data_IF_246813282794
#
_entry.id   IF_246813282794
#
_cell.length_a   1.000
_cell.length_b   1.000
_cell.length_c   1.000
_cell.angle_alpha   90.00
_cell.angle_beta   90.00
_cell.angle_gamma   90.00
#
_symmetry.space_group_name_H-M   'P 1'
#
loop_
_entity.id
_entity.type
_entity.pdbx_description
1 polymer ?
#
# COMPACT_ATOMS: atom_id res chain seq x y z
N UNK A 1 21.08 -8.31 8.40
CA UNK A 1 20.39 -8.47 6.92
C UNK A 1 19.90 -6.88 6.60
N UNK A 2 20.55 -6.11 5.75
CA UNK A 2 20.05 -5.00 5.22
C UNK A 2 18.54 -4.67 4.68
N UNK A 3 18.13 -3.66 4.17
CA UNK A 3 16.64 -3.63 4.03
C UNK A 3 16.72 -4.10 2.37
N UNK A 4 15.72 -4.06 1.87
CA UNK A 4 15.35 -4.19 0.17
C UNK A 4 13.86 -4.03 0.08
N UNK A 5 13.69 -3.44 -0.94
CA UNK A 5 12.62 -2.51 -1.31
C UNK A 5 12.37 -3.33 -3.06
N UNK A 6 11.15 -3.47 -3.30
CA UNK A 6 10.82 -3.53 -4.79
C UNK A 6 9.68 -2.96 -5.25
N UNK A 7 9.34 -2.01 -6.00
CA UNK A 7 8.18 -1.23 -6.36
C UNK A 7 7.79 -1.47 -7.80
N UNK A 8 6.97 -1.97 -7.90
CA UNK A 8 6.18 -2.44 -9.45
C UNK A 8 4.91 -1.39 -9.76
N UNK A 9 4.79 -0.65 -10.73
CA UNK A 9 3.65 -0.42 -11.06
C UNK A 9 2.67 -1.15 -12.05
N UNK A 10 1.27 -1.21 -12.37
CA UNK A 10 0.70 -1.99 -13.14
C UNK A 10 -0.26 -0.96 -13.77
N UNK A 11 0.27 -0.53 -14.69
CA UNK A 11 -0.87 0.97 -15.33
C UNK A 11 -1.98 0.33 -16.06
N UNK A 12 -1.99 -1.21 -16.00
CA UNK A 12 -3.21 -1.57 -16.94
C UNK A 12 -4.59 -1.51 -15.59
N UNK A 13 -4.31 -1.95 -14.50
CA UNK A 13 -4.43 -2.08 -13.31
C UNK A 13 -4.72 -0.93 -12.05
N UNK A 14 -4.04 0.21 -12.59
CA UNK A 14 -3.98 1.46 -11.87
C UNK A 14 -2.98 0.87 -10.35
N UNK A 15 -2.49 -0.27 -10.13
CA UNK A 15 -2.00 -0.97 -9.30
C UNK A 15 -1.00 -0.64 -8.68
N UNK A 16 -0.09 -0.06 -7.47
CA UNK A 16 1.40 -0.44 -7.57
C UNK A 16 1.56 -1.91 -6.32
N UNK A 17 2.28 -2.36 -6.22
CA UNK A 17 2.84 -3.90 -5.63
C UNK A 17 3.93 -2.94 -5.31
N UNK A 18 4.57 -3.25 -3.68
CA UNK A 18 5.60 -2.56 -3.03
C UNK A 18 5.75 -4.50 -1.68
N UNK A 19 7.28 -4.79 -2.45
CA UNK A 19 7.63 -5.29 -1.35
C UNK A 19 8.84 -5.09 -0.31
N UNK A 20 8.39 -5.13 0.99
CA UNK A 20 9.63 -4.76 2.05
C UNK A 20 10.23 -5.52 2.67
N UNK A 21 11.78 -5.48 2.98
CA UNK A 21 11.97 -6.75 3.25
C UNK A 21 13.12 -6.15 4.63
N UNK A 22 13.39 -6.76 5.39
CA UNK A 22 14.56 -6.68 6.32
C UNK A 22 15.02 -5.19 7.37
N UNK A 23 16.11 -4.52 7.72
CA UNK A 23 15.85 -3.36 8.62
C UNK A 23 16.25 -2.36 8.10
N UNK A 24 15.37 -1.15 7.88
CA UNK A 24 15.90 0.10 6.77
C UNK A 24 16.81 0.73 7.67
N UNK A 25 17.78 1.79 7.13
CA UNK A 25 17.65 3.12 8.01
C UNK A 25 17.27 4.35 7.13
N UNK A 26 17.57 5.31 7.30
CA UNK A 26 16.81 7.10 6.62
C UNK A 26 17.40 6.62 5.22
N UNK A 27 18.72 6.80 4.59
CA UNK A 27 18.86 6.45 3.33
C UNK A 27 18.50 5.34 2.42
N UNK A 28 17.85 4.05 3.17
CA UNK A 28 16.90 3.38 2.64
C UNK A 28 15.40 3.75 2.16
N UNK A 29 14.86 4.93 3.24
CA UNK A 29 13.55 5.60 2.87
C UNK A 29 13.42 6.45 2.14
N UNK A 30 14.80 7.36 1.79
CA UNK A 30 14.73 8.21 0.29
C UNK A 30 14.51 7.44 -0.72
N UNK A 31 15.68 6.16 -1.02
CA UNK A 31 15.43 5.14 -2.08
C UNK A 31 14.00 4.76 -1.97
N UNK A 32 13.36 4.34 -1.23
CA UNK A 32 12.19 3.40 -1.31
C UNK A 32 10.95 4.57 -1.79
N UNK A 33 11.33 5.94 -1.14
CA UNK A 33 10.59 7.16 -1.66
C UNK A 33 10.59 7.08 -3.31
N UNK A 34 11.81 7.75 -3.60
CA UNK A 34 12.55 7.82 -5.27
C UNK A 34 11.70 6.74 -5.87
N UNK A 35 12.16 5.17 -5.84
CA UNK A 35 11.42 4.54 -6.55
C UNK A 35 9.78 4.34 -6.61
N UNK A 36 9.23 4.70 -5.78
CA UNK A 36 7.33 4.60 -5.55
C UNK A 36 7.23 5.76 -6.16
N UNK A 37 8.16 7.15 -6.26
CA UNK A 37 7.49 8.24 -6.91
C UNK A 37 7.70 8.07 -8.52
N UNK A 38 8.89 7.53 -8.81
CA UNK A 38 9.35 6.49 -10.44
C UNK A 38 7.98 5.58 -10.53
N UNK A 39 7.83 4.47 -9.84
CA UNK A 39 6.36 3.60 -10.40
C UNK A 39 5.18 4.93 -10.87
N UNK A 40 4.91 5.41 -9.27
CA UNK A 40 3.49 6.15 -9.43
C UNK A 40 3.27 7.05 -10.75
N UNK A 41 4.12 7.34 -11.20
CA UNK A 41 4.26 8.47 -12.41
C UNK A 41 3.92 7.73 -13.84
N UNK A 42 4.11 6.31 -13.91
CA UNK A 42 3.81 5.29 -14.55
C UNK A 42 1.86 5.08 -14.99
N UNK A 43 1.17 5.42 -13.71
CA UNK A 43 0.13 5.29 -13.37
C UNK A 43 -0.97 6.16 -14.38
N UNK A 44 -1.67 5.24 -14.60
CA UNK A 44 -3.09 6.37 -15.55
C UNK A 44 -4.00 7.15 -14.88
N UNK A 45 -4.22 6.15 -13.83
CA UNK A 45 -5.71 7.08 -12.71
C UNK A 45 -5.06 8.47 -12.58
N UNK A 46 -6.16 9.50 -12.00
CA UNK A 46 -5.93 10.58 -11.35
C UNK A 46 -5.64 10.18 -9.84
N UNK A 47 -5.14 11.59 -9.32
CA UNK A 47 -4.85 11.43 -7.89
C UNK A 47 -5.23 10.67 -7.31
N UNK A 48 -4.64 10.18 -6.04
CA UNK A 48 -5.20 8.81 -5.13
C UNK A 48 -6.52 7.90 -5.48
N UNK A 49 -6.88 7.55 -6.70
CA UNK A 49 -7.35 6.60 -7.33
C UNK A 49 -6.74 5.43 -7.62
N UNK A 50 -5.06 5.24 -7.63
CA UNK A 50 -4.71 3.95 -7.70
C UNK A 50 -4.90 2.71 -6.16
N UNK A 51 -4.75 1.56 -6.00
CA UNK A 51 -4.60 0.72 -5.49
C UNK A 51 -3.10 0.72 -5.35
N UNK A 52 -2.69 0.30 -4.09
CA UNK A 52 -1.69 -0.27 -3.34
C UNK A 52 -1.65 -1.53 -2.89
N UNK A 53 -0.95 -2.31 -2.96
CA UNK A 53 -0.66 -3.69 -1.92
C UNK A 53 0.88 -3.59 -1.53
N UNK A 54 0.94 -3.82 -0.31
CA UNK A 54 2.16 -3.79 0.13
C UNK A 54 2.44 -5.02 0.78
N UNK A 55 3.58 -6.02 0.42
CA UNK A 55 3.96 -7.08 1.22
C UNK A 55 5.29 -6.36 2.12
N UNK A 56 5.20 -7.05 3.40
CA UNK A 56 5.69 -6.29 4.67
C UNK A 56 6.01 -7.37 5.38
N UNK A 57 6.41 -9.07 4.83
CA UNK A 57 6.60 -10.33 6.17
C UNK A 57 7.64 -10.32 6.39
N UNK A 58 8.46 -9.81 5.20
CA UNK A 58 9.80 -10.26 5.75
C UNK A 58 10.57 -8.83 6.35
N UNK A 59 9.68 -7.88 6.42
CA UNK A 59 10.06 -6.61 7.39
C UNK A 59 10.56 -6.97 8.85
N UNK A 60 11.64 -6.54 9.22
CA UNK A 60 11.89 -6.37 10.82
C UNK A 60 11.57 -5.53 11.33
N UNK A 61 11.14 -5.66 12.81
CA UNK A 61 10.91 -4.22 13.71
C UNK A 61 11.98 -3.59 13.53
N UNK A 62 11.62 -2.31 13.41
CA UNK A 62 12.05 -1.60 12.88
C UNK A 62 12.57 -0.25 14.49
N UNK A 63 13.62 0.37 13.96
CA UNK A 63 13.41 1.48 15.01
C UNK A 63 12.53 2.78 15.12
N UNK A 64 12.30 2.94 15.97
CA UNK A 64 11.17 4.21 16.21
C UNK A 64 11.15 4.98 15.02
N UNK A 65 12.36 5.98 14.96
CA UNK A 65 12.59 6.72 14.21
C UNK A 65 11.91 6.40 12.83
N UNK A 66 12.69 5.23 12.26
CA UNK A 66 11.81 4.33 10.83
C UNK A 66 10.64 3.91 11.00
N UNK A 67 9.91 3.93 12.22
CA UNK A 67 8.55 3.97 12.14
C UNK A 67 7.83 5.20 12.08
N UNK A 68 8.23 6.64 12.37
CA UNK A 68 7.55 7.89 12.63
C UNK A 68 7.90 8.12 11.10
N UNK A 69 9.05 7.99 10.50
CA UNK A 69 9.08 8.03 8.71
C UNK A 69 8.05 7.24 8.08
N UNK A 70 7.77 5.81 8.17
CA UNK A 70 7.05 5.59 7.44
C UNK A 70 5.34 6.00 8.39
N UNK A 71 5.26 6.19 9.47
CA UNK A 71 3.98 7.04 9.61
C UNK A 71 3.57 8.51 9.44
N UNK A 72 4.48 9.13 9.46
CA UNK A 72 4.60 10.45 8.57
C UNK A 72 4.48 10.43 7.07
N UNK A 73 4.74 9.36 6.19
CA UNK A 73 4.58 9.19 5.15
C UNK A 73 3.20 8.47 4.56
N UNK A 74 2.58 7.76 5.87
CA UNK A 74 1.27 7.43 5.97
C UNK A 74 0.37 8.72 5.68
N UNK A 75 0.64 9.43 6.68
CA UNK A 75 -0.29 10.51 7.26
C UNK A 75 -0.32 11.58 6.22
N UNK A 76 0.47 11.84 5.32
CA UNK A 76 0.69 12.60 4.22
C UNK A 76 -0.48 12.23 2.72
N UNK A 77 -0.99 13.72 2.71
CA UNK A 77 -2.35 13.57 1.58
C UNK A 77 -1.78 12.73 0.03
N UNK A 78 -0.56 12.83 -0.46
CA UNK A 78 0.28 12.94 -1.47
C UNK A 78 0.14 11.49 -2.10
N UNK A 79 -0.02 10.34 -0.59
CA UNK A 79 0.63 9.11 -0.61
C UNK A 79 -0.65 8.30 -0.13
N UNK A 80 -1.74 9.29 -0.31
CA UNK A 80 -3.49 8.64 -0.11
C UNK A 80 -3.36 7.72 -1.64
N UNK A 81 -3.85 5.82 -1.18
CA UNK A 81 -4.25 5.58 -2.51
C UNK A 81 -6.07 5.14 -1.75
N UNK A 82 -6.56 4.76 -2.85
CA UNK A 82 -8.01 4.54 -3.21
C UNK A 82 -8.27 3.40 -2.04
N UNK A 83 -7.39 2.36 -2.10
CA UNK A 83 -7.79 1.36 -1.24
C UNK A 83 -6.11 1.23 -1.01
N UNK A 84 -5.64 -0.22 0.27
CA UNK A 84 -4.70 0.06 0.74
C UNK A 84 -4.11 -1.11 1.36
N UNK A 85 -3.68 -2.39 0.39
CA UNK A 85 -3.61 -3.60 1.03
C UNK A 85 -2.35 -3.45 2.03
N UNK A 86 -1.90 -4.51 3.15
CA UNK A 86 -0.98 -4.74 3.65
C UNK A 86 -1.02 -6.23 3.71
N UNK A 87 0.28 -6.90 3.16
CA UNK A 87 0.60 -8.34 3.38
C UNK A 87 1.48 -8.58 4.75
N UNK A 88 0.90 -9.37 5.43
CA UNK A 88 1.72 -9.12 6.80
C UNK A 88 1.65 -10.52 7.57
N UNK A 89 2.90 -10.81 7.98
CA UNK A 89 3.13 -12.27 9.42
C UNK A 89 2.61 -11.87 10.54
N UNK A 90 2.60 -13.27 11.13
CA UNK A 90 2.21 -12.89 12.47
C UNK A 90 2.94 -12.29 13.53
N UNK A 91 2.96 -10.83 13.29
CA UNK A 91 4.31 -9.93 14.12
C UNK A 91 3.53 -8.51 14.58
N UNK A 92 4.08 -8.50 15.74
CA UNK A 92 3.75 -7.41 16.87
C UNK A 92 3.56 -5.69 15.92
N UNK A 93 4.43 -6.11 14.73
CA UNK A 93 4.51 -4.85 13.89
C UNK A 93 3.06 -4.49 13.24
N UNK A 94 2.36 -5.41 13.32
CA UNK A 94 0.96 -5.44 13.18
C UNK A 94 -0.23 -4.22 13.84
N UNK A 95 0.16 -4.30 15.25
CA UNK A 95 -0.67 -3.80 15.91
C UNK A 95 -0.24 -1.95 15.50
N UNK A 96 1.18 -2.45 15.27
CA UNK A 96 1.47 -0.59 15.12
C UNK A 96 1.07 -0.17 13.64
N UNK A 97 1.27 -0.93 12.53
CA UNK A 97 0.87 -0.95 11.65
C UNK A 97 -0.47 -0.32 11.03
N UNK A 98 -1.68 -1.33 12.40
CA UNK A 98 -2.80 -0.72 12.19
C UNK A 98 -3.71 0.32 12.74
N UNK A 99 -2.86 1.04 13.57
CA UNK A 99 -2.60 3.04 14.23
C UNK A 99 -2.55 3.50 13.57
N UNK A 100 -1.17 3.14 12.62
CA UNK A 100 -0.97 4.04 11.22
C UNK A 100 -2.03 4.38 10.33
N UNK A 101 -2.71 3.61 10.39
CA UNK A 101 -3.26 3.05 9.27
C UNK A 101 -5.00 3.62 9.53
N UNK A 102 -5.28 4.05 10.94
CA UNK A 102 -6.92 4.08 11.68
C UNK A 102 -7.50 5.18 10.41
N UNK A 103 -6.73 6.02 10.00
CA UNK A 103 -7.45 7.42 8.88
C UNK A 103 -7.35 7.09 7.42
N UNK A 104 -7.35 6.00 7.13
CA UNK A 104 -7.05 5.52 5.42
C UNK A 104 -7.93 4.28 4.93
N UNK A 105 -8.37 4.12 3.99
CA UNK A 105 -9.01 2.85 3.62
C UNK A 105 -8.06 1.56 3.41
N UNK A 106 -7.60 1.23 4.27
CA UNK A 106 -6.64 0.30 4.81
C UNK A 106 -7.58 -0.63 5.36
N UNK A 107 -6.63 -1.96 4.75
CA UNK A 107 -6.79 -3.28 5.30
C UNK A 107 -5.51 -4.40 5.69
N UNK A 108 -5.64 -4.78 6.56
CA UNK A 108 -4.00 -6.23 6.61
C UNK A 108 -4.59 -7.49 6.72
N UNK A 109 -4.02 -8.54 5.83
CA UNK A 109 -3.84 -9.99 5.33
C UNK A 109 -2.93 -10.89 5.56
N UNK A 110 -3.28 -11.52 5.31
CA UNK A 110 -2.18 -12.81 5.80
C UNK A 110 -1.24 -13.52 4.41
N UNK A 111 -2.49 -13.73 3.48
CA UNK A 111 -2.17 -13.79 2.37
C UNK A 111 -2.19 -12.89 0.93
N UNK A 112 -1.19 -12.65 -0.21
CA UNK A 112 -1.97 -12.20 -1.31
C UNK A 112 -2.77 -11.67 -2.15
N UNK A 113 -3.88 -12.65 -2.28
CA UNK A 113 -4.49 -13.19 -2.99
C UNK A 113 -5.67 -12.79 -2.42
N UNK A 114 -5.90 -13.04 -1.06
CA UNK A 114 -6.84 -12.31 -0.62
C UNK A 114 -7.07 -10.51 0.13
N UNK A 115 -5.74 -10.16 -0.35
CA UNK A 115 -5.40 -8.78 -0.58
C UNK A 115 -5.97 -8.27 -1.94
N UNK A 116 -5.42 -9.20 -2.81
CA UNK A 116 -5.84 -8.34 -4.29
C UNK A 116 -7.13 -8.52 -4.35
N UNK A 117 -7.99 -9.80 -4.23
CA UNK A 117 -9.08 -9.89 -4.20
C UNK A 117 -9.99 -8.62 -3.42
N UNK A 118 -9.99 -7.97 -2.43
CA UNK A 118 -10.42 -7.02 -1.89
C UNK A 118 -10.16 -5.68 -2.47
N UNK A 119 -9.31 -5.64 -2.67
CA UNK A 119 -8.15 -4.36 -3.90
C UNK A 119 -9.19 -3.97 -4.87
N UNK A 120 -9.47 -5.23 -5.46
CA UNK A 120 -10.15 -5.49 -6.96
C UNK A 120 -12.05 -5.68 -6.59
N UNK A 121 -12.08 -6.00 -5.49
CA UNK A 121 -13.61 -5.69 -4.81
C UNK A 121 -14.49 -4.69 -5.92
N UNK A 122 -15.63 -4.45 -6.62
CA UNK A 122 -16.38 -3.58 -6.47
C UNK A 122 -16.70 -2.49 -5.22
N UNK A 123 -16.41 -1.06 -5.76
CA UNK A 123 -17.00 -0.31 -4.55
C UNK A 123 -18.29 -0.68 -4.18
N UNK A 124 -18.66 -0.56 -2.72
CA UNK A 124 -20.04 -1.31 -2.30
C UNK A 124 -20.90 0.04 -2.62
N UNK A 125 -21.08 1.12 -3.78
CA UNK A 125 -21.81 2.11 -4.64
C UNK A 125 -21.35 1.68 -6.26
N UNK A 126 -20.87 1.37 -6.42
CA UNK A 126 -20.55 0.90 -8.22
C UNK A 126 -21.20 -0.48 -8.47
N UNK A 127 -22.42 -1.17 -7.72
CA UNK A 127 -23.17 -2.12 -8.06
C UNK A 127 -24.34 -1.71 -8.64
N UNK A 128 -24.70 -0.32 -8.68
CA UNK A 128 -26.08 0.57 -9.28
C UNK A 128 -26.53 0.83 -10.51
N UNK A 129 -25.05 1.59 -10.88
CA UNK A 129 -25.30 2.28 -12.58
C UNK A 129 -25.58 0.63 -14.03
N UNK A 130 -25.23 -0.21 -13.60
CA UNK A 130 -25.51 -1.29 -14.82
C UNK A 130 -26.57 -1.73 -15.68
N UNK A 131 -27.21 -1.07 -14.83
CA UNK A 131 -28.96 -1.49 -14.85
C UNK A 131 -30.27 -0.23 -15.11
N UNK A 132 -30.29 0.50 -15.99
CA UNK A 132 -31.32 1.11 -16.64
C UNK A 132 -31.26 1.11 -18.11
N UNK A 133 -31.04 0.07 -19.13
CA UNK A 133 -31.46 0.28 -19.99
C UNK A 133 -33.50 0.12 -20.74
N UNK A 134 -34.16 1.20 -20.30
CA UNK A 134 -35.37 1.01 -20.30
C UNK A 134 -36.12 0.13 -22.40
N UNK A 135 -36.61 -0.25 -21.99
CA UNK A 135 -37.51 -0.67 -23.57
C UNK A 135 -38.54 -0.59 -23.22
#
# INVERSE_FOLDING_TARGET
MSATFHVEADPARDLVRIKLSGFFSPDDIEGFLEARRVAHASLRCGPNQHLTINDVREMKIQSQEIVAAFRDMLSAPDYRSRRLAFVTGPTLARSQLLRALENRTARCFDDHFSAEAWLFSPDAGEASSAGRVAA
#
